data_IF_999575271932
#
_entry.id   IF_999575271932
#
_cell.length_a   1.000
_cell.length_b   1.000
_cell.length_c   1.000
_cell.angle_alpha   90.00
_cell.angle_beta   90.00
_cell.angle_gamma   90.00
#
_symmetry.space_group_name_H-M   'P 1'
#
loop_
_entity.id
_entity.type
_entity.pdbx_description
1 polymer ?
#
# COMPACT_ATOMS: atom_id res chain seq x y z
N UNK A 1 -38.75 18.46 21.97
CA UNK A 1 -39.83 18.33 21.33
C UNK A 1 -39.27 17.19 20.88
N UNK A 2 -40.07 15.76 20.75
CA UNK A 2 -39.77 14.85 19.97
C UNK A 2 -39.13 14.85 18.18
N UNK A 3 -37.91 14.68 18.22
CA UNK A 3 -38.17 15.28 16.55
C UNK A 3 -39.47 13.18 16.03
N UNK A 4 -39.79 13.63 14.67
CA UNK A 4 -40.75 13.26 14.46
C UNK A 4 -39.59 12.39 13.09
N UNK A 5 -39.58 10.60 13.98
CA UNK A 5 -38.65 10.08 12.50
C UNK A 5 -39.93 10.11 11.20
N UNK A 6 -39.21 10.40 9.97
CA UNK A 6 -39.81 10.67 8.43
C UNK A 6 -39.15 8.92 8.47
N UNK A 7 -40.19 7.75 8.33
CA UNK A 7 -40.37 6.50 7.69
C UNK A 7 -41.16 6.76 6.53
N UNK A 8 -40.10 6.46 5.17
CA UNK A 8 -40.74 6.80 3.76
C UNK A 8 -40.50 5.77 3.56
N UNK A 9 -39.62 4.54 3.81
CA UNK A 9 -39.53 3.08 3.52
C UNK A 9 -39.80 1.70 4.28
N UNK A 10 -39.92 1.13 3.57
CA UNK A 10 -40.52 -0.33 3.96
C UNK A 10 -39.74 -0.85 4.55
N UNK A 11 -40.02 -1.86 5.56
CA UNK A 11 -38.72 -2.41 6.58
C UNK A 11 -38.35 -3.62 5.27
N UNK A 12 -38.77 -3.72 4.52
CA UNK A 12 -38.07 -4.87 3.27
C UNK A 12 -37.47 -4.54 2.02
N UNK A 13 -37.72 -2.92 2.00
CA UNK A 13 -36.77 -1.64 1.44
C UNK A 13 -35.36 -1.43 2.03
N UNK A 14 -35.73 -1.24 3.06
CA UNK A 14 -34.43 -1.21 4.20
C UNK A 14 -33.52 -2.01 4.74
N UNK A 15 -33.92 -3.29 4.52
CA UNK A 15 -33.46 -4.92 4.61
C UNK A 15 -32.46 -4.55 3.40
N UNK A 16 -33.08 -4.78 2.05
CA UNK A 16 -32.69 -4.83 0.39
C UNK A 16 -31.15 -3.92 1.02
N UNK A 17 -31.54 -2.44 1.41
CA UNK A 17 -30.72 -1.84 1.10
C UNK A 17 -29.28 -1.50 1.98
N UNK A 18 -30.14 -2.64 3.01
CA UNK A 18 -28.88 -2.82 4.05
C UNK A 18 -28.11 -3.96 3.90
N UNK A 19 -28.11 -4.88 2.90
CA UNK A 19 -27.54 -5.97 2.45
C UNK A 19 -26.92 -5.66 1.09
N UNK A 20 -27.62 -4.82 0.23
CA UNK A 20 -26.58 -3.99 -0.59
C UNK A 20 -25.53 -3.36 0.13
N UNK A 21 -25.60 -2.91 1.25
CA UNK A 21 -24.34 -1.82 1.49
C UNK A 21 -23.98 -2.70 2.67
N UNK A 22 -24.25 -3.73 3.18
CA UNK A 22 -23.07 -4.49 3.91
C UNK A 22 -22.58 -5.49 2.58
N UNK A 23 -23.10 -5.87 1.11
CA UNK A 23 -21.72 -6.41 0.06
C UNK A 23 -21.13 -5.10 -0.02
N UNK A 24 -21.78 -4.31 -0.49
CA UNK A 24 -20.42 -2.63 -0.39
C UNK A 24 -19.64 -2.74 0.24
N UNK A 25 -19.26 -2.52 1.38
CA UNK A 25 -18.51 -2.08 2.81
C UNK A 25 -18.25 -3.46 3.79
N UNK A 26 -18.30 -4.62 3.32
CA UNK A 26 -17.86 -5.54 3.71
C UNK A 26 -16.15 -5.60 3.54
N UNK A 27 -16.14 -5.31 2.14
CA UNK A 27 -14.36 -5.50 1.24
C UNK A 27 -14.12 -4.68 0.89
N UNK A 28 -13.15 -4.05 1.03
CA UNK A 28 -12.29 -2.90 -0.23
C UNK A 28 -13.04 -3.50 -1.30
N UNK A 29 -12.92 -1.97 -1.98
CA UNK A 29 -13.34 -2.91 -3.94
C UNK A 29 -12.09 -3.49 -4.41
N UNK A 30 -11.04 -3.48 -4.36
CA UNK A 30 -9.83 -3.96 -4.94
C UNK A 30 -9.83 -5.49 -4.47
N UNK A 31 -10.44 -5.78 -3.21
CA UNK A 31 -10.58 -7.25 -2.91
C UNK A 31 -11.67 -7.81 -2.98
N UNK A 32 -12.54 -7.08 -3.65
CA UNK A 32 -13.55 -7.84 -4.51
C UNK A 32 -12.86 -7.87 -6.15
N UNK A 33 -12.76 -7.03 -6.27
CA UNK A 33 -12.02 -6.98 -8.16
C UNK A 33 -10.87 -8.07 -8.25
N UNK A 34 -10.43 -8.28 -6.93
CA UNK A 34 -8.97 -9.65 -7.22
C UNK A 34 -10.28 -10.62 -7.12
N UNK A 35 -11.12 -11.31 -5.99
CA UNK A 35 -11.83 -12.12 -5.87
C UNK A 35 -12.32 -12.68 -7.26
N UNK A 36 -13.25 -11.55 -8.10
CA UNK A 36 -13.70 -11.41 -9.09
C UNK A 36 -13.50 -12.59 -10.16
N UNK A 37 -11.77 -11.44 -9.94
CA UNK A 37 -10.72 -12.73 -11.06
C UNK A 37 -10.45 -13.90 -10.58
N UNK A 38 -10.19 -14.09 -9.62
CA UNK A 38 -9.90 -15.55 -9.09
C UNK A 38 -10.55 -16.52 -9.04
N UNK A 39 -11.89 -15.91 -8.94
CA UNK A 39 -13.43 -17.16 -9.25
C UNK A 39 -13.51 -17.20 -10.38
N UNK A 40 -13.35 -16.10 -11.01
CA UNK A 40 -13.43 -16.72 -12.60
C UNK A 40 -12.22 -17.37 -13.36
N UNK A 41 -11.06 -17.45 -12.67
CA UNK A 41 -10.34 -18.54 -13.10
C UNK A 41 -10.94 -20.22 -12.63
N UNK A 42 -11.66 -19.97 -11.08
CA UNK A 42 -11.81 -20.77 -11.03
C UNK A 42 -13.23 -21.35 -11.58
N UNK A 43 -14.23 -21.00 -12.14
CA UNK A 43 -15.44 -20.98 -13.08
C UNK A 43 -14.58 -22.08 -14.36
N UNK A 44 -13.75 -20.98 -14.89
CA UNK A 44 -12.72 -21.91 -16.49
C UNK A 44 -12.20 -22.95 -15.73
N UNK A 45 -11.48 -23.34 -14.59
CA UNK A 45 -11.21 -24.70 -14.34
C UNK A 45 -12.48 -26.05 -14.73
N UNK A 46 -13.11 -25.33 -13.87
CA UNK A 46 -15.18 -25.89 -13.51
C UNK A 46 -15.37 -26.22 -14.83
N UNK A 47 -15.56 -25.28 -15.90
CA UNK A 47 -15.96 -25.49 -17.05
C UNK A 47 -15.28 -26.53 -18.00
N UNK A 48 -13.67 -26.31 -18.26
CA UNK A 48 -13.03 -27.00 -18.52
C UNK A 48 -12.71 -28.99 -17.93
N UNK A 49 -13.19 -29.18 -17.26
CA UNK A 49 -13.56 -30.46 -16.42
C UNK A 49 -14.86 -30.60 -16.55
N UNK A 50 -15.96 -30.14 -17.24
CA UNK A 50 -17.39 -30.10 -17.06
C UNK A 50 -18.18 -30.58 -15.41
N UNK A 51 -17.89 -29.77 -14.73
CA UNK A 51 -18.15 -29.46 -13.19
C UNK A 51 -18.85 -27.75 -13.28
N UNK A 52 -19.69 -27.98 -12.19
CA UNK A 52 -20.46 -27.14 -11.72
C UNK A 52 -19.50 -26.15 -10.94
N UNK A 53 -19.44 -24.91 -11.38
CA UNK A 53 -18.37 -24.01 -9.76
C UNK A 53 -19.35 -23.87 -8.41
N UNK A 54 -20.69 -23.88 -8.65
CA UNK A 54 -21.76 -23.94 -7.04
C UNK A 54 -21.14 -25.58 -6.51
N UNK A 55 -21.52 -26.40 -7.39
CA UNK A 55 -21.63 -27.60 -6.60
C UNK A 55 -20.42 -27.91 -5.75
N UNK A 56 -20.59 -28.00 -4.05
CA UNK A 56 -19.56 -28.60 -3.24
C UNK A 56 -18.70 -29.70 -3.87
N UNK A 57 -17.29 -29.38 -4.17
CA UNK A 57 -16.98 -30.93 -4.15
C UNK A 57 -15.12 -30.45 -3.94
N UNK A 58 -14.82 -30.85 -3.23
CA UNK A 58 -13.44 -30.66 -2.06
C UNK A 58 -12.29 -31.25 -3.02
N UNK A 59 -12.48 -32.19 -4.01
CA UNK A 59 -11.70 -32.72 -4.43
C UNK A 59 -11.79 -32.24 -5.75
N UNK A 60 -12.46 -31.45 -6.50
CA UNK A 60 -12.28 -30.49 -7.42
C UNK A 60 -11.37 -29.57 -6.98
N UNK A 61 -11.69 -29.02 -5.66
CA UNK A 61 -11.34 -27.52 -5.27
C UNK A 61 -10.21 -27.67 -4.96
N UNK A 62 -9.37 -28.70 -4.37
CA UNK A 62 -8.13 -29.01 -3.68
C UNK A 62 -7.30 -29.94 -5.47
N UNK A 63 -7.70 -30.21 -6.39
CA UNK A 63 -7.28 -30.24 -7.73
C UNK A 63 -6.75 -29.39 -8.40
N UNK A 64 -7.97 -27.92 -8.30
CA UNK A 64 -7.48 -26.80 -8.59
C UNK A 64 -6.71 -26.04 -8.18
N UNK A 65 -6.35 -25.86 -6.85
CA UNK A 65 -5.55 -24.99 -5.73
C UNK A 65 -4.10 -26.00 -6.02
N UNK A 66 -4.01 -27.29 -6.22
CA UNK A 66 -2.72 -27.99 -6.91
C UNK A 66 -2.27 -27.69 -8.32
N UNK A 67 -3.27 -27.34 -8.95
CA UNK A 67 -3.10 -26.69 -10.34
C UNK A 67 -2.29 -25.56 -10.60
N UNK A 68 -3.27 -25.00 -9.90
CA UNK A 68 -2.46 -23.41 -9.89
C UNK A 68 -0.96 -23.39 -9.22
N UNK A 69 -0.85 -23.89 -8.09
CA UNK A 69 0.58 -23.85 -7.72
C UNK A 69 1.51 -24.42 -9.00
N UNK A 70 1.32 -25.28 -9.89
CA UNK A 70 2.16 -25.41 -10.99
C UNK A 70 2.36 -24.09 -12.14
N UNK A 71 1.60 -23.38 -12.22
CA UNK A 71 1.54 -22.20 -13.03
C UNK A 71 2.96 -21.17 -12.62
N UNK A 72 3.62 -21.22 -13.90
CA UNK A 72 4.67 -20.15 -13.53
C UNK A 72 4.55 -18.91 -13.32
N UNK A 73 3.59 -18.49 -13.38
CA UNK A 73 3.01 -17.09 -12.71
C UNK A 73 2.56 -16.97 -11.34
N UNK A 74 2.21 -18.13 -10.71
CA UNK A 74 1.96 -18.41 -9.20
C UNK A 74 2.64 -18.56 -8.31
N UNK A 75 3.93 -17.68 -8.06
CA UNK A 75 4.81 -17.71 -7.14
C UNK A 75 4.76 -17.69 -5.35
N UNK A 76 3.47 -17.58 -5.19
CA UNK A 76 3.18 -17.08 -3.23
C UNK A 76 2.01 -18.24 -3.42
N UNK A 77 2.41 -18.60 -1.94
CA UNK A 77 1.39 -19.58 -1.19
C UNK A 77 0.35 -18.12 -0.98
N UNK A 78 0.23 -17.21 -0.55
CA UNK A 78 -0.95 -16.36 -0.21
C UNK A 78 -2.02 -15.93 -1.46
N UNK A 79 -1.36 -15.95 -2.75
CA UNK A 79 -1.82 -16.37 -3.99
C UNK A 79 -2.70 -17.37 -3.89
N UNK A 80 -2.57 -18.56 -3.71
CA UNK A 80 -3.30 -19.60 -3.75
C UNK A 80 -5.00 -19.71 -3.12
N UNK A 81 -4.07 -18.85 -1.29
CA UNK A 81 -5.17 -18.45 -0.36
C UNK A 81 -6.56 -18.07 -1.17
N UNK A 82 -5.54 -16.62 -1.50
CA UNK A 82 -6.40 -15.77 -1.97
C UNK A 82 -7.74 -16.04 -2.98
N UNK A 83 -7.14 -17.48 -4.04
CA UNK A 83 -8.07 -18.03 -4.78
C UNK A 83 -9.13 -18.99 -3.58
N UNK A 84 -8.67 -19.31 -2.98
CA UNK A 84 -9.73 -20.32 -1.70
C UNK A 84 -10.94 -19.34 -1.37
N UNK A 85 -10.27 -18.02 -0.94
CA UNK A 85 -10.78 -17.30 -0.08
C UNK A 85 -12.08 -16.53 -1.13
N UNK A 86 -11.75 -16.81 -2.53
CA UNK A 86 -12.74 -16.18 -3.47
C UNK A 86 -13.80 -16.83 -3.97
N UNK A 87 -13.18 -18.48 -3.49
CA UNK A 87 -13.80 -19.24 -4.02
C UNK A 87 -15.50 -19.31 -2.34
N UNK A 88 -14.63 -19.74 -1.45
CA UNK A 88 -15.75 -19.34 -0.20
C UNK A 88 -16.40 -18.01 -0.23
N UNK A 89 -16.04 -17.07 -0.96
CA UNK A 89 -16.73 -15.83 -1.05
C UNK A 89 -18.10 -16.04 -1.69
N UNK A 90 -17.46 -16.48 -3.05
CA UNK A 90 -18.91 -16.50 -4.01
C UNK A 90 -19.76 -17.59 -3.00
N UNK A 91 -19.57 -18.60 -2.70
CA UNK A 91 -20.52 -19.65 -2.33
C UNK A 91 -21.04 -19.10 -1.37
N UNK A 92 -20.66 -17.97 -0.09
CA UNK A 92 -21.50 -17.31 0.82
C UNK A 92 -22.01 -16.41 0.23
N UNK A 93 -22.21 -16.14 -0.84
CA UNK A 93 -22.76 -14.82 -1.72
C UNK A 93 -24.70 -15.27 -2.13
N UNK A 94 -24.09 -16.94 -2.27
CA UNK A 94 -25.40 -17.23 -3.09
C UNK A 94 -25.77 -18.23 -1.99
N UNK A 95 -25.69 -18.13 -0.57
CA UNK A 95 -25.79 -18.89 0.77
C UNK A 95 -25.61 -20.35 0.46
N UNK A 96 -24.60 -21.05 -0.10
CA UNK A 96 -24.21 -22.16 -0.44
C UNK A 96 -23.35 -22.56 0.87
N UNK A 97 -23.00 -23.28 1.61
CA UNK A 97 -22.35 -23.52 2.98
C UNK A 97 -20.70 -23.99 2.32
N UNK A 98 -19.87 -23.69 2.93
CA UNK A 98 -18.14 -23.82 2.25
C UNK A 98 -17.72 -23.96 3.76
N UNK A 99 -17.10 -25.36 4.18
CA UNK A 99 -16.52 -25.42 5.17
C UNK A 99 -14.70 -24.87 4.80
N UNK A 100 -13.64 -24.06 5.05
CA UNK A 100 -12.41 -23.92 5.00
C UNK A 100 -11.84 -24.42 5.53
N UNK A 101 -12.12 -25.23 6.80
CA UNK A 101 -11.72 -26.03 8.19
C UNK A 101 -11.83 -27.70 7.48
N UNK A 102 -12.30 -28.00 6.29
CA UNK A 102 -12.40 -29.22 5.87
C UNK A 102 -10.97 -30.23 5.73
N UNK A 103 -10.98 -31.28 6.43
CA UNK A 103 -9.32 -31.94 6.43
C UNK A 103 -8.77 -32.18 5.29
N UNK A 104 -9.27 -32.21 4.27
CA UNK A 104 -8.91 -32.62 2.86
C UNK A 104 -8.36 -31.60 2.14
N UNK A 105 -8.98 -30.33 2.24
CA UNK A 105 -8.44 -28.74 1.57
C UNK A 105 -7.30 -28.46 2.91
N UNK A 106 -7.57 -28.56 3.99
CA UNK A 106 -6.07 -28.29 5.06
C UNK A 106 -5.02 -29.27 5.00
N UNK A 107 -5.11 -30.47 4.33
CA UNK A 107 -4.24 -31.31 4.20
C UNK A 107 -3.56 -30.60 2.95
N UNK A 108 -4.54 -30.49 2.40
CA UNK A 108 -3.87 -29.71 0.75
C UNK A 108 -3.02 -28.60 0.59
N UNK A 109 -3.58 -27.97 1.55
CA UNK A 109 -2.74 -26.32 1.53
C UNK A 109 -1.82 -26.20 2.44
N UNK A 110 -1.54 -26.84 2.88
CA UNK A 110 -0.20 -27.44 4.40
C UNK A 110 0.86 -28.25 3.19
N UNK A 111 0.55 -29.25 2.33
CA UNK A 111 1.16 -29.68 1.53
C UNK A 111 1.68 -28.70 0.53
N UNK A 112 0.95 -28.11 0.26
CA UNK A 112 1.12 -26.95 -1.36
C UNK A 112 1.98 -25.78 -0.36
N UNK A 113 1.60 -25.27 0.72
CA UNK A 113 3.03 -24.40 1.25
C UNK A 113 4.02 -24.60 1.15
N UNK A 114 4.37 -26.22 2.26
CA UNK A 114 5.64 -26.63 2.42
C UNK A 114 6.60 -26.52 1.20
N UNK A 115 5.76 -26.78 0.01
CA UNK A 115 6.56 -27.15 -1.63
C UNK A 115 6.73 -25.56 -2.10
N UNK A 116 5.68 -24.37 -1.33
CA UNK A 116 6.02 -23.16 -2.49
C UNK A 116 7.01 -22.69 -1.04
N UNK A 117 7.35 -23.11 -0.01
CA UNK A 117 8.45 -22.44 0.61
C UNK A 117 9.94 -21.93 -0.11
N UNK A 118 9.90 -21.11 -1.06
CA UNK A 118 10.72 -20.21 -1.92
C UNK A 118 11.01 -19.18 -0.47
N UNK A 119 11.86 -18.63 -0.69
CA UNK A 119 12.83 -17.39 -0.04
C UNK A 119 11.61 -16.02 -0.36
N UNK A 120 10.77 -15.62 0.10
CA UNK A 120 9.89 -14.44 -0.45
C UNK A 120 10.86 -13.31 -0.69
N UNK A 121 11.79 -12.88 -1.63
CA UNK A 121 12.51 -11.78 -1.90
C UNK A 121 11.86 -10.59 -1.32
N UNK A 122 12.07 -10.22 -0.19
CA UNK A 122 10.96 -8.91 0.41
C UNK A 122 11.60 -8.30 -0.64
N UNK A 123 10.76 -6.83 -1.30
CA UNK A 123 10.99 -5.70 -1.44
C UNK A 123 11.63 -5.00 -0.98
N UNK A 124 13.10 -4.38 -1.25
CA UNK A 124 14.20 -3.80 -0.05
C UNK A 124 13.45 -2.84 0.30
N UNK A 125 13.52 -2.02 1.98
CA UNK A 125 13.26 -1.04 2.00
C UNK A 125 13.87 -0.06 1.03
N UNK A 126 13.27 1.47 0.91
CA UNK A 126 13.82 2.56 0.47
C UNK A 126 15.18 3.51 1.57
N UNK A 127 15.92 2.69 2.12
CA UNK A 127 16.33 3.87 3.05
C UNK A 127 16.81 5.18 2.95
N UNK A 128 17.56 5.70 4.41
CA UNK A 128 17.48 7.37 3.95
C UNK A 128 18.38 7.43 3.17
N UNK A 129 19.81 6.67 2.93
CA UNK A 129 20.93 6.91 1.93
C UNK A 129 20.53 6.67 0.73
N UNK A 130 19.85 6.03 0.46
CA UNK A 130 19.40 6.03 -1.10
C UNK A 130 18.11 7.18 -1.30
N UNK A 131 17.41 7.32 -0.49
CA UNK A 131 16.52 8.78 -0.38
C UNK A 131 17.15 10.09 -0.26
N UNK A 132 18.64 10.10 0.13
CA UNK A 132 19.36 11.36 -0.15
C UNK A 132 19.80 11.59 -1.12
N UNK A 133 20.49 9.96 -1.59
CA UNK A 133 21.23 10.23 -3.35
C UNK A 133 20.14 10.48 -4.18
N UNK A 134 18.53 10.11 -4.16
CA UNK A 134 17.39 10.46 -5.08
C UNK A 134 17.15 12.05 -5.08
N UNK A 135 16.98 12.38 -3.85
CA UNK A 135 16.92 13.81 -3.77
C UNK A 135 17.98 14.74 -4.01
N UNK A 136 19.41 14.31 -4.20
CA UNK A 136 20.01 15.21 -4.69
C UNK A 136 20.00 15.12 -6.05
N UNK A 137 19.42 14.08 -6.90
CA UNK A 137 19.81 14.12 -8.23
C UNK A 137 18.78 14.88 -8.64
N UNK A 138 17.59 15.14 -7.75
CA UNK A 138 16.42 15.56 -8.45
C UNK A 138 16.79 17.44 -8.04
N UNK A 139 17.53 17.56 -7.07
CA UNK A 139 17.65 18.82 -6.95
C UNK A 139 18.84 19.21 -7.84
N UNK A 140 19.71 18.68 -8.33
CA UNK A 140 20.39 18.73 -9.63
C UNK A 140 19.50 19.46 -10.59
N UNK A 141 18.72 18.22 -11.19
CA UNK A 141 17.88 18.43 -12.31
C UNK A 141 16.85 20.04 -12.22
N UNK A 142 17.02 19.93 -10.93
CA UNK A 142 16.03 21.69 -10.65
C UNK A 142 16.45 22.49 -10.96
N UNK A 143 18.38 22.76 -10.30
CA UNK A 143 19.15 23.76 -10.65
C UNK A 143 19.41 24.10 -12.00
N UNK A 144 19.25 22.81 -12.82
CA UNK A 144 19.19 22.67 -14.14
C UNK A 144 18.40 23.40 -15.29
N UNK A 145 17.01 23.32 -14.56
CA UNK A 145 15.50 23.51 -15.41
C UNK A 145 14.87 23.89 -13.91
N UNK A 146 15.11 25.16 -13.55
CA UNK A 146 14.13 25.91 -12.53
C UNK A 146 12.41 26.02 -13.05
N UNK A 147 12.08 25.69 -14.04
CA UNK A 147 11.03 26.12 -14.42
C UNK A 147 9.76 24.68 -14.98
N UNK A 148 10.59 23.74 -14.49
CA UNK A 148 10.09 22.12 -14.99
C UNK A 148 9.18 21.38 -13.79
N UNK A 149 8.04 21.99 -13.41
CA UNK A 149 7.16 21.61 -12.51
C UNK A 149 7.15 20.28 -12.30
N UNK A 150 7.94 18.55 -13.03
CA UNK A 150 7.51 17.90 -12.69
C UNK A 150 8.78 17.24 -11.93
N UNK A 151 9.63 18.13 -11.71
CA UNK A 151 10.43 17.96 -10.81
C UNK A 151 10.76 18.16 -9.51
N UNK A 152 9.93 19.54 -9.20
CA UNK A 152 9.02 19.67 -8.10
C UNK A 152 8.36 18.75 -6.96
N UNK A 153 7.33 18.23 -8.23
CA UNK A 153 6.05 17.30 -7.87
C UNK A 153 7.02 15.86 -7.27
N UNK A 154 7.82 15.51 -7.85
CA UNK A 154 8.38 14.17 -7.96
C UNK A 154 9.24 14.40 -6.22
N UNK A 155 9.74 15.56 -6.11
CA UNK A 155 10.65 15.95 -5.01
C UNK A 155 9.74 16.14 -3.94
N UNK A 156 8.66 16.62 -3.77
CA UNK A 156 7.40 16.41 -2.56
C UNK A 156 7.26 15.03 -2.26
N UNK A 157 6.18 14.50 -3.54
CA UNK A 157 6.18 13.26 -3.73
C UNK A 157 6.71 12.42 -2.76
N UNK A 158 8.01 12.41 -3.13
CA UNK A 158 8.71 11.07 -2.57
C UNK A 158 9.13 11.34 -1.06
N UNK A 159 9.77 12.83 -0.78
CA UNK A 159 9.37 13.29 1.06
C UNK A 159 8.90 13.02 1.37
N UNK A 160 7.25 13.15 1.01
CA UNK A 160 6.19 13.56 1.90
C UNK A 160 5.40 11.97 2.09
N UNK A 161 5.76 11.02 0.99
CA UNK A 161 5.59 9.49 0.78
C UNK A 161 6.35 8.99 2.33
N UNK A 162 7.43 9.08 2.01
CA UNK A 162 8.65 8.79 2.74
C UNK A 162 8.23 9.13 4.08
N UNK A 163 8.34 9.82 4.65
CA UNK A 163 8.66 10.52 5.74
C UNK A 163 7.52 10.21 6.52
N UNK A 164 5.94 10.26 5.82
CA UNK A 164 4.88 9.97 6.41
C UNK A 164 4.66 8.31 6.46
N UNK A 165 5.19 7.34 5.85
CA UNK A 165 5.53 6.09 5.52
C UNK A 165 4.16 5.56 5.10
N UNK A 166 3.77 6.45 3.57
CA UNK A 166 2.05 6.55 3.26
C UNK A 166 2.36 5.45 2.24
N UNK A 167 1.29 4.78 2.16
CA UNK A 167 0.75 3.71 1.02
C UNK A 167 0.75 4.35 -0.40
N UNK A 168 1.48 3.88 -1.23
CA UNK A 168 0.88 4.42 -2.95
C UNK A 168 -0.45 5.27 -3.34
N UNK A 169 -1.71 4.49 -2.88
CA UNK A 169 -2.58 5.09 -3.43
C UNK A 169 -3.22 6.01 -1.88
N UNK A 170 -2.39 5.72 -0.61
CA UNK A 170 -2.24 7.27 0.33
C UNK A 170 -1.80 8.58 -0.08
N UNK A 171 -0.81 8.67 -0.56
CA UNK A 171 -0.30 9.50 -1.47
C UNK A 171 -0.74 10.10 -2.47
N UNK A 172 -1.08 9.14 -4.03
CA UNK A 172 -2.08 9.70 -4.79
C UNK A 172 -3.22 10.40 -4.66
N UNK A 173 -3.86 9.98 -3.76
CA UNK A 173 -5.38 10.42 -3.00
C UNK A 173 -5.17 11.82 -2.04
N UNK A 174 -3.62 12.57 -1.42
CA UNK A 174 -3.88 13.22 -0.86
C UNK A 174 -4.40 14.36 -1.21
N UNK A 175 -4.85 15.69 -0.28
CA UNK A 175 -5.62 16.40 -0.67
C UNK A 175 -4.98 17.71 -0.07
N UNK A 176 -5.12 18.81 -0.67
CA UNK A 176 -4.86 19.89 0.06
C UNK A 176 -5.59 20.42 1.54
N UNK A 177 -6.84 19.86 1.76
CA UNK A 177 -7.76 20.02 2.94
C UNK A 177 -7.08 18.85 3.99
N UNK A 178 -5.76 18.15 3.63
CA UNK A 178 -5.61 17.06 4.24
C UNK A 178 -4.35 17.30 5.28
N UNK A 179 -3.97 18.57 4.63
CA UNK A 179 -2.40 19.05 5.01
C UNK A 179 -2.82 20.70 6.02
N UNK A 180 -2.08 20.18 7.15
CA UNK A 180 -2.43 21.55 8.16
C UNK A 180 -0.94 21.55 8.32
N UNK A 181 -0.77 23.00 8.27
CA UNK A 181 0.76 23.71 9.21
C UNK A 181 0.50 23.75 10.09
N UNK A 182 1.88 22.98 10.93
CA UNK A 182 2.26 22.54 11.97
C UNK A 182 3.26 23.54 13.11
N UNK A 183 3.66 23.72 14.18
CA UNK A 183 4.49 24.14 14.82
C UNK A 183 6.48 23.84 14.01
N UNK A 184 6.16 22.18 14.33
CA UNK A 184 7.16 21.40 13.72
C UNK A 184 7.39 20.68 12.23
N UNK A 185 6.17 21.22 11.51
CA UNK A 185 6.49 20.52 10.63
C UNK A 185 5.04 20.43 9.51
N UNK A 186 4.65 19.19 8.86
CA UNK A 186 2.90 19.49 8.09
C UNK A 186 2.38 18.59 9.12
N UNK A 187 1.14 18.16 9.49
CA UNK A 187 0.37 17.19 10.17
C UNK A 187 -0.77 16.86 8.69
N UNK A 188 -0.68 15.61 8.34
CA UNK A 188 -1.10 15.28 7.22
C UNK A 188 -2.51 14.31 7.96
N UNK A 189 -3.92 14.51 7.61
CA UNK A 189 -4.97 13.85 7.79
C UNK A 189 -5.33 12.69 6.82
N UNK A 190 -5.58 11.59 6.70
CA UNK A 190 -6.12 10.84 5.40
C UNK A 190 -8.13 10.51 5.85
N UNK A 191 -8.28 11.10 4.99
CA UNK A 191 -10.14 10.99 4.76
C UNK A 191 -10.26 9.46 5.32
N UNK A 192 -10.03 8.52 4.97
CA UNK A 192 -9.62 7.07 4.57
C UNK A 192 -8.69 6.11 4.10
N UNK A 193 -8.53 4.98 5.24
CA UNK A 193 -7.12 4.82 4.70
C UNK A 193 -8.06 2.77 5.07
N UNK A 194 -6.64 1.94 4.20
CA UNK A 194 -6.95 0.94 4.89
C UNK A 194 -7.20 -0.44 5.74
N UNK A 195 -6.67 0.41 6.97
CA UNK A 195 -6.71 0.38 7.87
C UNK A 195 -7.12 1.17 8.63
N UNK A 196 -7.70 2.21 8.10
CA UNK A 196 -8.74 3.11 9.26
C UNK A 196 -9.79 3.66 8.27
N UNK A 197 -10.96 3.24 7.98
CA UNK A 197 -12.07 2.95 7.09
C UNK A 197 -12.91 3.79 7.89
N UNK A 198 -12.55 4.46 8.88
CA UNK A 198 -13.38 4.99 10.26
C UNK A 198 -13.13 6.45 9.96
N UNK A 199 -11.91 6.76 9.46
CA UNK A 199 -11.16 7.92 9.83
C UNK A 199 -10.69 8.28 10.82
N UNK A 200 -10.30 7.81 12.14
CA UNK A 200 -10.63 7.42 13.47
C UNK A 200 -8.42 7.52 14.17
N UNK A 201 -8.06 7.44 13.07
CA UNK A 201 -6.59 7.57 13.29
C UNK A 201 -6.07 8.62 13.19
N UNK A 202 -5.30 9.36 13.89
CA UNK A 202 -4.68 10.92 13.80
C UNK A 202 -3.78 11.19 12.91
N UNK A 203 -3.55 12.01 12.60
CA UNK A 203 -2.57 12.25 11.32
C UNK A 203 -1.20 11.87 11.05
N UNK A 204 -0.59 11.93 10.42
CA UNK A 204 0.97 11.37 10.14
C UNK A 204 1.73 12.71 10.21
N UNK A 205 2.63 12.92 11.36
CA UNK A 205 3.25 14.15 11.51
C UNK A 205 4.49 13.98 9.92
N UNK A 206 4.38 15.38 9.70
CA UNK A 206 6.07 15.38 8.48
C UNK A 206 6.79 16.31 9.09
N UNK A 207 8.07 16.07 9.54
CA UNK A 207 9.02 16.94 10.37
C UNK A 207 9.34 18.09 9.37
N UNK A 208 9.83 18.88 9.80
CA UNK A 208 10.88 20.17 9.23
C UNK A 208 12.07 20.00 9.55
N UNK A 209 12.91 19.85 8.71
CA UNK A 209 14.25 19.54 8.56
C UNK A 209 14.91 21.23 9.15
N UNK A 210 15.40 21.72 9.77
CA UNK A 210 15.95 22.89 10.68
C UNK A 210 17.36 23.24 10.05
N UNK A 211 18.47 21.86 9.65
CA UNK A 211 19.63 22.71 9.65
C UNK A 211 20.01 22.92 8.29
N UNK A 212 21.20 23.46 7.82
CA UNK A 212 21.02 24.03 6.43
C UNK A 212 21.47 22.71 6.02
N UNK A 213 22.24 22.12 5.76
CA UNK A 213 22.87 20.52 4.96
C UNK A 213 21.22 20.02 4.30
N UNK A 214 20.37 19.78 5.73
CA UNK A 214 18.84 18.82 5.24
C UNK A 214 17.64 19.85 4.75
N UNK A 215 18.24 21.60 4.47
CA UNK A 215 17.08 22.25 3.95
C UNK A 215 16.80 21.67 2.37
N UNK A 216 17.20 21.36 1.76
CA UNK A 216 17.33 20.88 0.36
C UNK A 216 16.62 19.76 0.23
N UNK A 217 16.80 18.57 1.35
CA UNK A 217 15.86 17.31 1.84
C UNK A 217 14.88 17.17 2.69
N UNK A 218 14.19 18.96 3.20
CA UNK A 218 13.38 19.09 3.89
C UNK A 218 11.67 19.11 3.27
N UNK A 219 10.93 18.42 3.46
CA UNK A 219 9.85 17.75 3.20
C UNK A 219 8.83 18.46 3.35
N UNK A 220 8.54 19.56 4.43
CA UNK A 220 7.66 21.06 4.56
C UNK A 220 7.91 21.64 3.05
N UNK A 221 9.59 21.98 3.18
CA UNK A 221 9.91 22.75 2.12
C UNK A 221 9.44 22.31 0.69
N UNK A 222 9.95 21.10 0.27
CA UNK A 222 9.64 20.65 -0.81
C UNK A 222 8.17 20.81 -1.25
N UNK A 223 7.24 20.12 -0.41
CA UNK A 223 5.68 20.34 -0.33
C UNK A 223 5.20 22.03 -0.97
N UNK A 224 6.19 23.12 0.25
CA UNK A 224 5.52 24.12 -0.25
C UNK A 224 5.98 25.09 -1.32
N UNK A 225 7.55 24.45 -1.97
CA UNK A 225 7.56 25.01 -3.59
C UNK A 225 6.69 24.83 -4.43
N UNK A 226 6.24 22.75 -4.23
CA UNK A 226 5.29 22.22 -4.98
C UNK A 226 4.28 23.06 -5.56
N UNK A 227 3.69 23.94 -4.09
CA UNK A 227 2.58 24.05 -4.48
C UNK A 227 2.59 25.61 -4.30
N UNK A 228 3.72 26.38 -4.47
CA UNK A 228 3.71 27.52 -4.67
C UNK A 228 4.01 27.79 -6.56
N UNK A 229 5.06 26.52 -7.38
CA UNK A 229 5.06 26.48 -8.15
C UNK A 229 3.78 25.98 -9.12
N UNK A 230 3.76 25.02 -8.66
CA UNK A 230 1.87 24.58 -9.05
C UNK A 230 0.92 25.56 -9.37
N UNK A 231 0.81 26.26 -8.12
CA UNK A 231 -0.54 27.28 -7.94
C UNK A 231 -1.91 26.32 -7.64
N UNK A 232 -1.50 25.31 -6.98
CA UNK A 232 -2.81 24.14 -6.96
C UNK A 232 -3.04 25.01 -5.06
N UNK A 233 -4.47 25.50 -5.42
CA UNK A 233 -5.62 25.92 -4.42
C UNK A 233 -6.45 24.91 -3.99
N UNK A 234 -6.78 24.01 -4.23
CA UNK A 234 -7.81 22.75 -4.15
C UNK A 234 -7.18 21.46 -4.42
N UNK A 235 -8.78 20.44 -4.20
CA UNK A 235 -8.54 19.26 -4.34
C UNK A 235 -6.78 18.35 -4.17
N UNK A 236 -6.54 17.50 -5.47
CA UNK A 236 -5.41 16.54 -5.06
C UNK A 236 -4.23 16.97 -4.99
N UNK A 237 -3.43 17.22 -4.06
CA UNK A 237 -1.55 17.91 -4.15
C UNK A 237 -0.81 17.54 -6.02
N UNK A 238 -0.97 15.83 -5.51
CA UNK A 238 -0.54 15.28 -7.01
C UNK A 238 -1.10 15.13 -8.31
N UNK A 239 -0.78 15.47 -9.58
CA UNK A 239 -1.65 15.56 -10.04
C UNK A 239 -0.49 15.41 -11.68
N UNK A 240 -1.03 14.78 -12.82
CA UNK A 240 -0.47 14.77 -13.85
C UNK A 240 0.24 16.05 -14.50
N UNK A 241 1.62 15.92 -14.97
CA UNK A 241 1.96 16.91 -15.84
C UNK A 241 2.37 16.52 -17.58
N UNK A 242 1.48 17.18 -18.54
CA UNK A 242 1.93 16.81 -19.43
C UNK A 242 3.22 17.13 -20.35
N UNK A 243 3.42 16.86 -21.30
CA UNK A 243 4.80 16.86 -21.71
C UNK A 243 5.16 18.53 -22.37
N UNK A 244 4.58 19.14 -22.20
CA UNK A 244 4.37 20.63 -22.37
C UNK A 244 5.02 21.18 -20.70
N UNK A 245 4.83 20.76 -19.99
CA UNK A 245 5.05 20.96 -18.63
C UNK A 245 3.70 21.96 -18.01
N UNK A 246 2.59 21.39 -18.70
CA UNK A 246 1.29 21.92 -17.86
C UNK A 246 0.76 20.71 -17.14
N UNK A 247 0.35 21.91 -15.57
CA UNK A 247 -0.30 21.24 -14.74
C UNK A 247 -1.80 20.62 -15.25
N UNK A 248 -2.50 19.33 -15.20
CA UNK A 248 -3.38 18.89 -15.68
C UNK A 248 -4.38 18.47 -14.69
N UNK A 249 -5.76 17.94 -15.39
CA UNK A 249 -6.70 17.96 -13.78
C UNK A 249 -6.69 16.23 -13.36
N UNK A 250 -5.98 15.96 -13.85
CA UNK A 250 -6.22 14.10 -14.03
C UNK A 250 -5.15 13.91 -12.68
N UNK A 251 -5.59 12.93 -12.47
CA UNK A 251 -5.07 12.51 -10.86
C UNK A 251 -3.80 11.56 -11.40
N UNK A 252 -2.90 11.56 -10.29
CA UNK A 252 -1.86 10.31 -10.08
C UNK A 252 -2.53 9.09 -9.62
N UNK A 253 -1.96 7.92 -10.42
CA UNK A 253 -2.50 6.90 -9.91
C UNK A 253 -2.34 6.26 -8.91
N UNK A 254 -2.29 5.03 -8.48
CA UNK A 254 -0.99 4.51 -7.59
C UNK A 254 -0.09 3.94 -7.86
N UNK A 255 -0.19 3.33 -9.10
CA UNK A 255 1.06 2.66 -10.38
C UNK A 255 1.51 3.94 -10.85
N UNK A 256 1.08 4.98 -11.24
CA UNK A 256 1.59 6.48 -11.59
C UNK A 256 3.32 7.09 -10.29
N UNK A 257 3.00 6.62 -8.96
CA UNK A 257 3.31 6.61 -7.53
C UNK A 257 4.75 5.71 -7.82
N UNK A 258 4.53 4.83 -7.78
CA UNK A 258 5.30 3.32 -8.54
C UNK A 258 6.49 3.66 -9.32
N UNK A 259 6.07 4.10 -10.49
CA UNK A 259 7.02 4.58 -11.37
C UNK A 259 7.58 5.62 -11.27
N UNK A 260 7.07 6.72 -10.65
CA UNK A 260 7.90 8.01 -10.05
C UNK A 260 8.91 7.54 -9.81
N UNK A 261 8.87 6.30 -8.11
CA UNK A 261 10.00 6.15 -7.46
C UNK A 261 11.40 5.55 -8.19
N UNK A 262 10.75 4.53 -9.27
CA UNK A 262 11.37 3.81 -9.60
C UNK A 262 12.46 4.49 -11.12
N UNK A 263 11.47 5.60 -11.64
CA UNK A 263 12.37 6.54 -12.43
C UNK A 263 13.41 7.08 -11.90
N UNK A 264 13.56 7.76 -10.50
CA UNK A 264 14.69 8.31 -9.84
C UNK A 264 15.70 7.18 -9.47
N UNK A 265 15.12 6.38 -9.03
CA UNK A 265 15.90 5.26 -8.43
C UNK A 265 16.72 4.91 -9.47
N UNK A 266 16.35 4.54 -10.80
CA UNK A 266 17.25 4.42 -11.89
C UNK A 266 18.32 5.43 -12.16
N UNK A 267 17.76 7.06 -11.96
CA UNK A 267 18.63 7.69 -12.54
C UNK A 267 20.00 8.06 -11.66
N UNK A 268 19.61 7.46 -10.09
CA UNK A 268 20.69 7.73 -9.18
C UNK A 268 21.17 6.44 -8.63
N UNK A 269 21.41 5.65 -9.72
CA UNK A 269 21.86 4.32 -10.14
C UNK A 269 21.78 3.54 -8.71
N UNK A 270 20.67 3.25 -8.72
CA UNK A 270 19.84 2.21 -7.33
C UNK A 270 19.00 1.53 -8.30
N UNK A 271 19.27 0.14 -7.55
CA UNK A 271 18.36 -0.81 -8.47
C UNK A 271 16.51 -0.61 -8.10
N UNK A 272 16.40 0.11 -9.36
CA UNK A 272 14.84 -0.08 -9.62
C UNK A 272 13.81 -1.01 -9.17
N UNK A 273 14.73 -2.38 -9.88
CA UNK A 273 13.54 -3.50 -10.03
C UNK A 273 12.96 -3.93 -9.00
N UNK A 274 13.75 -3.56 -7.66
CA UNK A 274 13.67 -4.17 -6.89
C UNK A 274 12.96 -3.30 -5.52
N UNK A 275 12.51 -1.85 -6.26
CA UNK A 275 11.78 -1.14 -5.33
C UNK A 275 10.15 -1.04 -5.77
N UNK A 276 9.42 -0.48 -5.27
CA UNK A 276 8.14 -0.25 -5.39
C UNK A 276 7.76 0.53 -4.15
N UNK A 277 6.07 1.32 -4.54
CA UNK A 277 5.41 2.32 -3.93
C UNK A 277 5.21 1.59 -2.76
N UNK A 278 5.75 0.35 -2.31
CA UNK A 278 5.65 -0.41 -0.69
C UNK A 278 7.12 -0.11 0.19
N UNK A 279 8.28 0.53 -0.43
CA UNK A 279 9.69 0.26 -0.23
C UNK A 279 9.56 1.82 0.46
N UNK A 280 8.67 3.23 0.12
CA UNK A 280 8.72 4.05 1.02
C UNK A 280 8.66 4.22 2.26
N UNK A 281 7.22 3.28 2.51
CA UNK A 281 6.52 2.86 3.78
C UNK A 281 7.62 1.97 4.56
N UNK A 282 8.21 0.77 3.94
CA UNK A 282 9.23 -0.52 4.56
C UNK A 282 10.09 0.80 4.90
N UNK A 283 10.65 1.79 4.12
CA UNK A 283 11.63 2.35 4.02
C UNK A 283 11.90 3.38 5.72
N UNK A 284 10.93 3.94 5.36
CA UNK A 284 11.17 4.17 6.61
C UNK A 284 11.19 3.73 7.86
N UNK A 285 10.22 2.51 8.01
CA UNK A 285 9.72 2.20 9.43
C UNK A 285 11.21 1.26 9.61
N UNK A 286 11.87 0.99 8.49
CA UNK A 286 12.94 -0.06 8.59
C UNK A 286 14.02 0.84 9.56
N UNK A 287 14.10 2.57 8.99
CA UNK A 287 15.10 3.99 9.12
C UNK A 287 14.68 3.49 10.53
N UNK A 288 13.45 4.30 11.28
CA UNK A 288 13.45 4.33 12.45
C UNK A 288 13.79 2.81 13.64
N UNK A 289 13.42 1.39 12.98
CA UNK A 289 13.89 0.46 14.02
C UNK A 289 15.48 0.21 14.16
N UNK A 290 15.71 0.49 12.63
CA UNK A 290 17.28 0.89 12.92
C UNK A 290 18.13 1.95 14.01
N UNK A 291 17.25 2.94 14.22
CA UNK A 291 17.71 3.71 14.99
C UNK A 291 17.13 3.50 16.42
N UNK A 292 16.25 2.18 17.03
CA UNK A 292 15.93 1.70 18.18
C UNK A 292 14.43 2.28 18.50
N UNK A 293 13.79 2.87 17.49
CA UNK A 293 12.29 2.86 18.02
C UNK A 293 11.61 1.55 18.20
N UNK A 294 10.54 1.96 19.32
CA UNK A 294 9.67 1.01 19.64
C UNK A 294 9.03 -0.07 18.62
N UNK A 295 8.32 -1.08 18.64
CA UNK A 295 7.04 -2.02 18.27
C UNK A 295 5.68 -0.35 17.91
N UNK A 296 5.34 -0.10 18.82
CA UNK A 296 4.48 1.04 19.35
C UNK A 296 4.38 2.56 18.11
N UNK A 297 5.91 3.31 18.22
CA UNK A 297 6.26 3.75 18.19
C UNK A 297 6.20 3.95 16.02
N UNK A 298 6.70 2.61 15.92
CA UNK A 298 6.70 2.40 14.17
C UNK A 298 5.18 1.89 13.79
N UNK A 299 4.28 1.41 14.22
CA UNK A 299 3.01 1.41 14.66
C UNK A 299 2.06 2.44 14.55
N UNK A 300 2.55 3.22 15.07
CA UNK A 300 1.79 4.90 15.43
C UNK A 300 2.26 5.15 14.30
N UNK A 301 2.96 5.30 13.49
CA UNK A 301 3.34 6.50 11.91
C UNK A 301 3.07 5.26 11.25
N UNK A 302 3.20 4.46 10.88
CA UNK A 302 2.90 3.32 10.15
C UNK A 302 1.11 3.12 9.93
N UNK A 303 0.34 3.71 10.90
CA UNK A 303 -0.57 3.03 11.28
C UNK A 303 -1.15 1.44 10.96
N UNK A 304 0.05 0.57 11.25
CA UNK A 304 -0.56 -0.68 11.25
C UNK A 304 -1.71 -1.29 12.24
N UNK A 305 -2.22 -2.09 11.83
CA UNK A 305 -3.15 -2.74 12.88
C UNK A 305 -2.48 -3.94 13.66
N UNK A 306 -1.15 -4.93 13.22
CA UNK A 306 -0.88 -5.69 13.60
C UNK A 306 0.54 -5.77 13.88
N UNK A 307 0.95 -6.15 14.86
CA UNK A 307 2.71 -6.12 15.40
C UNK A 307 3.79 -6.89 14.76
N UNK A 308 2.81 -7.81 14.21
CA UNK A 308 3.74 -9.19 13.45
C UNK A 308 4.32 -8.29 12.14
N UNK A 309 3.49 -6.78 11.39
CA UNK A 309 3.96 -6.45 10.38
C UNK A 309 5.27 -5.55 11.09
N UNK A 310 5.31 -4.84 12.10
CA UNK A 310 6.27 -3.67 12.88
C UNK A 310 6.82 -4.56 12.94
N UNK A 311 6.95 -6.24 13.94
CA UNK A 311 8.27 -6.69 14.28
C UNK A 311 9.09 -7.10 12.76
N UNK A 312 8.09 -7.21 12.05
CA UNK A 312 8.73 -7.66 10.29
C UNK A 312 9.89 -6.70 9.80
N UNK A 313 9.84 -4.83 10.20
CA UNK A 313 10.59 -4.29 9.97
C UNK A 313 11.81 -4.40 10.94
N UNK A 314 11.69 -4.56 11.89
CA UNK A 314 12.90 -4.97 13.12
C UNK A 314 13.75 -5.82 13.19
N UNK A 315 12.86 -6.94 12.32
CA UNK A 315 13.96 -8.14 11.68
C UNK A 315 14.86 -7.55 10.53
N UNK A 316 13.92 -6.81 9.39
CA UNK A 316 14.78 -5.94 8.13
C UNK A 316 15.33 -5.03 8.94
N UNK A 317 15.59 -4.38 10.12
CA UNK A 317 16.36 -4.06 10.54
C UNK A 317 17.65 -4.70 10.56
N UNK A 318 17.86 -5.48 11.28
CA UNK A 318 19.22 -6.41 11.70
C UNK A 318 19.93 -6.77 10.90
N UNK A 319 19.31 -6.97 9.27
CA UNK A 319 19.94 -6.61 8.31
C UNK A 319 20.87 -5.83 7.80
N UNK A 320 20.20 -4.56 8.35
CA UNK A 320 21.15 -3.53 8.01
C UNK A 320 21.57 -2.52 8.90
N UNK A 321 22.01 -3.26 9.97
CA UNK A 321 23.01 -3.12 11.31
C UNK A 321 23.79 -3.18 11.36
N UNK A 322 25.18 -2.56 12.08
CA UNK A 322 26.49 -3.00 12.50
C UNK A 322 26.08 -4.59 12.93
N UNK A 323 26.40 -5.73 13.08
CA UNK A 323 26.27 -6.84 13.67
C UNK A 323 26.50 -6.50 15.27
N UNK A 324 26.60 -7.10 16.07
CA UNK A 324 27.24 -7.04 17.24
C UNK A 324 28.76 -7.33 17.29
N UNK A 325 29.14 -8.09 16.83
CA UNK A 325 30.33 -8.36 16.56
C UNK A 325 31.15 -6.52 15.95
N UNK A 326 30.45 -6.60 15.15
CA UNK A 326 31.09 -5.09 15.01
C UNK A 326 30.68 -3.57 15.38
N UNK A 327 30.08 -4.13 16.39
CA UNK A 327 29.85 -3.11 17.09
C UNK A 327 30.51 -2.97 18.49
N UNK A 328 30.80 -4.47 19.61
CA UNK A 328 31.65 -4.76 19.99
C UNK A 328 32.72 -5.32 20.15
N UNK A 329 33.19 -5.64 18.92
CA UNK A 329 34.65 -6.28 18.73
C UNK A 329 35.08 -5.42 17.58
N UNK A 330 35.42 -4.10 17.39
CA UNK A 330 36.03 -3.05 16.57
C UNK A 330 37.23 -3.84 16.62
N UNK A 331 37.61 -4.11 14.91
CA UNK A 331 39.01 -4.68 14.19
C UNK A 331 40.15 -3.47 14.93
#
# INVERSE_FOLDING_TARGET
MKKKLIIDQTIEEANADLEKDQVKYSRAENTLKSYKKDFGTYEYFCEQKSRDPFKLDYEVITAYLKILQNQQHINKFSTIKRHLFAINYFYNEKNLEFDTKNKSLVKALDTISKKMIQSVDKTPPLLMVDLDKIIDEINYEIEKNKFRLINYRDKALILIAWYGAFRRSEVANLEINNVKKVNNGLLIKLNKSKNDQKGKKGGKPIPRKKTKKRLNHCPENAYQDWIKISEITSGRIFRHIDSSNKLIHETLSDKSVANIIKKWAKKSNILEDKLSGHSFRSGYATELAMRGASIEEIMEITHHSSESTAKGYIQMAKEYRKTPTEKYIPE
#
